data_IF_996584836876
#
_entry.id   IF_996584836876
#
_cell.length_a   1.000
_cell.length_b   1.000
_cell.length_c   1.000
_cell.angle_alpha   90.00
_cell.angle_beta   90.00
_cell.angle_gamma   90.00
#
_symmetry.space_group_name_H-M   'P 1'
#
loop_
_entity.id
_entity.type
_entity.pdbx_description
1 polymer ?
#
# COMPACT_ATOMS: atom_id res chain seq x y z
N UNK A 1 -52.01 19.75 -1.38
CA UNK A 1 -50.94 18.41 -2.15
C UNK A 1 -49.59 18.13 -1.53
N UNK A 2 -49.03 17.18 -0.52
CA UNK A 2 -47.62 17.47 -0.40
C UNK A 2 -46.73 16.72 -0.71
N UNK A 3 -45.88 17.82 -2.04
CA UNK A 3 -45.27 16.75 -2.91
C UNK A 3 -43.98 16.45 -2.14
N UNK A 4 -43.72 15.37 -2.07
CA UNK A 4 -42.21 14.68 -1.20
C UNK A 4 -41.60 15.03 -2.55
N UNK A 5 -40.40 15.49 -2.46
CA UNK A 5 -39.04 15.72 -3.01
C UNK A 5 -38.44 14.90 -2.73
N UNK A 6 -37.79 13.55 -3.32
CA UNK A 6 -37.15 12.82 -3.37
C UNK A 6 -35.57 13.53 -4.14
N UNK A 7 -34.48 13.58 -3.65
CA UNK A 7 -33.34 14.14 -4.45
C UNK A 7 -32.50 12.94 -4.29
N UNK A 8 -31.58 12.93 -5.33
CA UNK A 8 -30.59 12.22 -5.38
C UNK A 8 -29.16 12.88 -5.11
N UNK A 9 -28.17 12.51 -4.60
CA UNK A 9 -26.95 12.69 -4.06
C UNK A 9 -26.11 12.01 -4.57
N UNK A 10 -25.31 12.33 -5.73
CA UNK A 10 -24.52 11.77 -6.05
C UNK A 10 -24.19 10.22 -6.86
N UNK A 11 -24.30 9.84 -7.54
CA UNK A 11 -23.75 8.05 -8.96
C UNK A 11 -24.30 7.12 -8.25
N UNK A 12 -25.79 7.32 -7.73
CA UNK A 12 -26.39 5.92 -7.61
C UNK A 12 -27.74 5.69 -8.13
N UNK A 13 -27.92 5.62 -9.67
CA UNK A 13 -29.24 4.87 -9.60
C UNK A 13 -30.39 4.55 -8.78
N UNK A 14 -31.05 5.27 -8.45
CA UNK A 14 -31.73 4.41 -7.61
C UNK A 14 -33.22 3.56 -8.11
N UNK A 15 -33.25 2.29 -8.11
CA UNK A 15 -34.80 1.10 -8.58
C UNK A 15 -35.01 0.79 -7.44
N UNK A 16 -35.95 0.96 -7.05
CA UNK A 16 -37.13 0.90 -6.29
C UNK A 16 -36.63 -0.69 -5.34
N UNK A 17 -35.84 -1.00 -4.43
CA UNK A 17 -35.44 -1.63 -3.62
C UNK A 17 -35.66 -1.91 -2.15
N UNK A 18 -36.38 -1.91 -1.39
CA UNK A 18 -36.17 -1.65 0.49
C UNK A 18 -35.29 -2.28 0.66
N UNK A 19 -34.16 -3.17 0.46
CA UNK A 19 -33.52 -4.09 0.50
C UNK A 19 -32.36 -2.45 0.72
N UNK A 20 -32.42 -2.14 -0.63
CA UNK A 20 -31.48 -1.30 -1.02
C UNK A 20 -31.23 -0.02 -0.28
N UNK A 21 -32.69 0.63 0.33
CA UNK A 21 -32.84 1.60 1.61
C UNK A 21 -32.31 1.26 2.87
N UNK A 22 -32.32 0.28 3.57
CA UNK A 22 -31.27 -0.42 4.25
C UNK A 22 -30.14 -0.97 4.68
N UNK A 23 -29.46 -0.89 3.78
CA UNK A 23 -27.93 -0.86 3.20
C UNK A 23 -27.61 0.21 2.85
N UNK A 24 -28.54 0.96 2.45
CA UNK A 24 -27.68 2.78 2.27
C UNK A 24 -28.21 3.45 3.53
N UNK A 25 -29.01 2.89 4.69
CA UNK A 25 -28.97 3.26 5.59
C UNK A 25 -27.67 3.14 6.72
N UNK A 26 -27.26 1.65 6.27
CA UNK A 26 -26.14 1.27 6.79
C UNK A 26 -25.04 1.65 6.16
N UNK A 27 -24.95 1.75 4.94
CA UNK A 27 -23.97 2.92 4.71
C UNK A 27 -23.63 4.22 4.57
N UNK A 28 -24.52 4.71 5.06
CA UNK A 28 -25.21 6.52 5.37
C UNK A 28 -23.85 6.38 6.85
N UNK A 29 -24.86 5.11 7.81
CA UNK A 29 -23.60 5.01 9.01
C UNK A 29 -22.52 4.79 9.11
N UNK A 30 -21.75 3.91 7.80
CA UNK A 30 -20.41 3.77 7.38
C UNK A 30 -19.45 4.82 6.57
N UNK A 31 -20.24 5.95 6.55
CA UNK A 31 -19.64 7.60 5.82
C UNK A 31 -19.76 8.41 7.10
N UNK A 32 -19.95 8.15 7.80
CA UNK A 32 -19.78 9.09 9.63
C UNK A 32 -20.69 10.80 8.75
N UNK A 33 -22.01 10.03 8.26
CA UNK A 33 -23.15 11.38 8.37
C UNK A 33 -23.76 12.02 9.64
N UNK A 34 -22.65 13.02 10.00
CA UNK A 34 -22.71 12.81 11.67
C UNK A 34 -23.66 13.65 12.36
N UNK A 35 -24.74 14.71 11.74
CA UNK A 35 -25.73 15.66 11.43
C UNK A 35 -26.24 15.79 10.58
N UNK A 36 -27.67 15.85 10.30
CA UNK A 36 -28.97 16.23 9.65
C UNK A 36 -29.13 17.12 10.93
N UNK A 37 -29.08 19.17 10.67
CA UNK A 37 -29.63 19.53 11.13
C UNK A 37 -30.70 21.14 10.74
N UNK A 38 -31.83 20.46 10.65
CA UNK A 38 -33.12 21.17 10.46
C UNK A 38 -32.89 22.72 11.16
N UNK A 39 -32.79 23.69 10.50
CA UNK A 39 -32.45 25.42 10.57
C UNK A 39 -31.43 25.70 11.14
N UNK A 40 -29.79 25.37 11.36
CA UNK A 40 -29.00 26.00 12.00
C UNK A 40 -29.28 27.85 11.82
N UNK A 41 -28.96 28.35 12.99
CA UNK A 41 -29.24 29.84 12.97
C UNK A 41 -27.28 30.00 12.93
N UNK A 42 -27.15 30.28 11.79
CA UNK A 42 -25.98 30.58 11.38
C UNK A 42 -26.14 31.91 11.87
N UNK A 43 -26.72 32.87 11.65
CA UNK A 43 -26.42 34.39 11.81
C UNK A 43 -26.70 34.86 13.01
N UNK A 44 -26.78 34.18 13.89
CA UNK A 44 -26.88 34.72 15.63
C UNK A 44 -26.39 33.69 16.33
N UNK A 45 -24.96 33.74 17.02
CA UNK A 45 -24.55 32.80 17.91
C UNK A 45 -24.62 33.90 18.87
N UNK A 46 -25.43 34.66 19.98
CA UNK A 46 -25.85 35.56 20.97
C UNK A 46 -26.21 34.80 22.07
N UNK A 47 -25.60 35.18 23.45
CA UNK A 47 -25.50 34.95 24.94
C UNK A 47 -27.24 34.56 25.14
N UNK A 48 -28.08 33.61 25.29
CA UNK A 48 -29.49 33.77 25.90
C UNK A 48 -29.11 32.60 26.75
N UNK A 49 -29.44 33.04 27.36
CA UNK A 49 -29.45 31.90 29.13
C UNK A 49 -30.61 31.20 29.01
N UNK A 50 -31.71 30.66 27.77
CA UNK A 50 -32.97 29.65 28.22
C UNK A 50 -32.95 29.47 26.59
N UNK A 51 -32.72 27.60 26.78
CA UNK A 51 -33.11 27.35 25.57
C UNK A 51 -31.82 26.79 24.15
N UNK A 52 -31.96 25.45 24.33
CA UNK A 52 -30.77 24.74 23.16
C UNK A 52 -30.84 25.73 21.92
N UNK A 53 -30.49 26.41 21.38
CA UNK A 53 -30.06 26.95 19.97
C UNK A 53 -29.02 26.28 19.48
N UNK A 54 -29.40 24.80 18.60
CA UNK A 54 -28.10 24.39 17.48
C UNK A 54 -27.15 25.34 16.63
N UNK A 55 -26.09 25.90 17.34
CA UNK A 55 -25.40 27.08 17.18
C UNK A 55 -24.18 25.80 15.99
N UNK A 56 -23.79 26.37 15.61
CA UNK A 56 -22.60 25.70 14.22
C UNK A 56 -21.40 25.55 15.07
N UNK A 57 -21.24 26.76 15.97
CA UNK A 57 -20.17 26.60 17.15
C UNK A 57 -19.44 25.33 17.87
N UNK A 58 -21.28 24.82 18.58
CA UNK A 58 -21.33 24.30 19.40
C UNK A 58 -21.22 22.67 18.48
N UNK A 59 -21.44 22.39 17.57
CA UNK A 59 -21.39 20.87 16.48
C UNK A 59 -19.88 20.94 16.40
N UNK A 60 -19.14 22.08 15.63
CA UNK A 60 -17.64 22.26 15.59
C UNK A 60 -16.92 21.54 16.99
N UNK A 61 -17.17 21.85 18.10
CA UNK A 61 -16.73 22.25 19.08
C UNK A 61 -16.64 20.44 19.77
N UNK A 62 -17.69 19.96 19.56
CA UNK A 62 -18.32 18.33 19.76
C UNK A 62 -17.86 17.21 18.76
N UNK A 63 -17.07 17.87 17.54
CA UNK A 63 -16.89 17.30 16.47
C UNK A 63 -15.21 17.08 16.25
N UNK A 64 -14.75 18.94 16.83
CA UNK A 64 -13.26 18.57 16.86
C UNK A 64 -12.77 17.72 17.91
N UNK A 65 -13.94 17.80 19.09
CA UNK A 65 -13.00 17.17 20.22
C UNK A 65 -13.13 15.67 20.12
N UNK A 66 -13.84 15.24 19.90
CA UNK A 66 -13.81 13.54 19.01
C UNK A 66 -12.33 13.21 18.12
N UNK A 67 -11.49 14.17 17.72
CA UNK A 67 -10.41 13.90 17.18
C UNK A 67 -11.07 12.94 16.03
N UNK A 68 -11.98 13.18 15.26
CA UNK A 68 -12.43 12.57 14.49
C UNK A 68 -13.25 12.89 12.58
N UNK A 69 -12.62 12.73 11.53
CA UNK A 69 -13.28 12.80 11.07
C UNK A 69 -14.81 13.32 11.09
N UNK A 70 -15.54 14.14 10.99
CA UNK A 70 -17.05 14.85 11.03
C UNK A 70 -17.90 15.58 10.08
N UNK A 71 -18.98 15.22 9.28
CA UNK A 71 -19.44 16.60 8.23
C UNK A 71 -20.66 16.48 8.72
N UNK A 72 -20.97 17.85 8.20
CA UNK A 72 -22.52 18.47 8.92
C UNK A 72 -23.48 18.77 7.95
N UNK A 73 -24.02 18.43 7.64
CA UNK A 73 -25.04 19.32 6.41
C UNK A 73 -26.30 19.95 7.11
N UNK A 74 -26.58 20.77 6.93
CA UNK A 74 -27.50 22.45 6.35
C UNK A 74 -27.90 22.44 5.24
N UNK A 75 -29.32 22.57 6.00
CA UNK A 75 -30.42 22.31 4.91
C UNK A 75 -30.89 20.56 4.25
N UNK A 76 -30.78 20.09 5.79
CA UNK A 76 -30.98 18.41 5.50
C UNK A 76 -32.54 18.27 6.92
N UNK A 77 -33.11 17.54 6.77
CA UNK A 77 -34.26 17.90 7.90
C UNK A 77 -34.02 16.56 8.49
N UNK A 78 -34.20 16.35 10.36
CA UNK A 78 -34.10 15.34 11.43
C UNK A 78 -34.47 14.09 10.64
N UNK A 79 -34.94 13.79 9.44
CA UNK A 79 -35.41 12.51 8.64
C UNK A 79 -34.77 12.27 7.17
N UNK A 80 -33.47 12.92 7.28
CA UNK A 80 -32.43 12.99 6.00
C UNK A 80 -33.06 13.45 4.85
N UNK A 81 -34.61 13.88 4.70
CA UNK A 81 -34.39 14.80 3.34
C UNK A 81 -33.88 15.87 3.43
N UNK A 82 -33.47 16.10 2.09
CA UNK A 82 -32.95 17.54 1.54
C UNK A 82 -34.52 18.58 1.35
N UNK A 83 -34.06 19.69 2.37
CA UNK A 83 -34.64 20.94 2.27
C UNK A 83 -34.57 21.68 1.34
N UNK A 84 -32.77 21.66 1.56
CA UNK A 84 -32.11 22.93 0.93
C UNK A 84 -32.43 24.44 1.49
N UNK A 85 -31.11 25.34 1.02
CA UNK A 85 -31.55 26.53 1.28
C UNK A 85 -31.13 27.19 0.20
N UNK A 86 -31.95 28.58 0.37
CA UNK A 86 -32.15 29.06 -0.81
C UNK A 86 -31.01 30.16 -0.30
N UNK A 87 -29.79 30.39 -1.82
CA UNK A 87 -28.74 30.94 -1.42
C UNK A 87 -28.16 31.53 -2.87
N UNK A 88 -28.55 32.59 -3.22
CA UNK A 88 -27.64 33.40 -3.95
C UNK A 88 -26.24 33.50 -4.13
N UNK A 89 -25.68 34.36 -4.92
CA UNK A 89 -23.85 33.97 -4.88
C UNK A 89 -23.77 34.85 -3.62
N UNK A 90 -24.24 36.27 -3.41
CA UNK A 90 -24.50 37.21 -2.78
C UNK A 90 -24.59 36.38 -1.26
N UNK A 91 -25.46 35.67 -0.65
CA UNK A 91 -25.74 34.62 0.46
C UNK A 91 -24.44 33.38 0.63
N UNK A 92 -24.36 33.02 -0.26
CA UNK A 92 -22.86 31.90 -0.27
C UNK A 92 -21.81 32.53 0.38
N UNK A 93 -21.50 34.15 -0.27
CA UNK A 93 -20.34 34.28 0.43
C UNK A 93 -20.45 34.70 1.83
N UNK A 94 -21.67 35.51 1.98
CA UNK A 94 -21.86 35.42 3.55
C UNK A 94 -21.95 34.89 4.59
N UNK A 95 -22.44 33.82 4.55
CA UNK A 95 -22.29 32.28 5.02
C UNK A 95 -21.00 31.91 4.39
N UNK A 96 -20.06 31.92 3.85
CA UNK A 96 -18.90 31.43 4.09
C UNK A 96 -17.88 32.44 5.57
N UNK A 97 -18.24 33.78 4.83
CA UNK A 97 -17.73 34.70 6.15
C UNK A 97 -17.77 34.34 7.54
N UNK A 98 -19.22 34.07 7.23
CA UNK A 98 -19.63 33.49 8.76
C UNK A 98 -19.48 32.70 9.52
N UNK A 99 -19.01 31.77 8.58
CA UNK A 99 -18.49 30.10 8.97
C UNK A 99 -17.27 30.27 9.27
N UNK A 100 -16.44 31.06 8.76
CA UNK A 100 -14.95 31.37 8.95
C UNK A 100 -14.78 32.64 10.64
N UNK A 101 -16.01 33.09 10.69
CA UNK A 101 -16.06 34.06 11.85
C UNK A 101 -16.27 32.86 12.95
N UNK A 102 -17.20 32.34 13.27
CA UNK A 102 -17.59 31.48 14.33
C UNK A 102 -16.64 30.10 14.24
N UNK A 103 -15.94 30.06 13.59
CA UNK A 103 -14.61 29.08 13.26
C UNK A 103 -13.51 29.42 14.25
N UNK A 104 -12.91 30.74 14.15
CA UNK A 104 -12.18 31.37 14.47
C UNK A 104 -12.38 32.43 15.82
N UNK A 105 -13.46 33.05 15.92
CA UNK A 105 -13.83 33.74 17.35
C UNK A 105 -15.00 33.15 18.34
N UNK A 106 -15.65 32.11 18.00
CA UNK A 106 -16.52 31.04 19.25
C UNK A 106 -15.84 30.02 19.42
N UNK A 107 -14.92 29.38 18.99
CA UNK A 107 -13.91 28.26 19.37
C UNK A 107 -12.90 28.84 19.76
N UNK A 108 -12.52 28.12 21.10
CA UNK A 108 -11.18 28.04 21.65
C UNK A 108 -11.01 26.70 21.87
N UNK A 109 -9.60 26.58 21.21
CA UNK A 109 -8.88 27.38 20.83
C UNK A 109 -9.58 27.45 19.48
N UNK A 110 -8.78 28.59 18.59
CA UNK A 110 -9.48 29.23 17.22
C UNK A 110 -9.34 27.78 15.88
N UNK A 111 -9.75 28.11 15.37
CA UNK A 111 -10.11 26.39 14.46
C UNK A 111 -9.36 27.14 12.99
N UNK A 112 -8.59 26.49 12.54
CA UNK A 112 -8.13 27.00 11.30
C UNK A 112 -8.80 26.67 10.32
N UNK A 113 -8.22 27.47 8.84
CA UNK A 113 -9.05 26.76 7.77
C UNK A 113 -8.62 25.62 7.15
N UNK A 114 -7.42 25.20 7.08
CA UNK A 114 -6.95 24.15 7.05
C UNK A 114 -7.43 22.94 7.86
N UNK A 115 -8.32 23.04 8.82
CA UNK A 115 -9.03 22.25 9.72
C UNK A 115 -10.51 21.83 9.32
N UNK A 116 -11.31 22.72 8.31
CA UNK A 116 -12.20 22.68 7.79
C UNK A 116 -12.43 23.03 6.39
N UNK A 117 -13.36 22.50 5.50
CA UNK A 117 -13.82 22.80 4.41
C UNK A 117 -15.41 23.18 4.05
N UNK A 118 -15.74 23.93 3.67
CA UNK A 118 -17.29 24.61 3.24
C UNK A 118 -17.65 24.32 1.57
N UNK A 119 -18.55 23.47 1.65
CA UNK A 119 -18.80 23.31 0.57
C UNK A 119 -20.30 23.18 0.24
N UNK A 120 -20.95 23.95 -1.26
CA UNK A 120 -21.94 24.21 -1.53
C UNK A 120 -22.32 23.14 -2.20
N UNK A 121 -23.17 21.87 -2.05
CA UNK A 121 -23.66 21.48 -3.30
C UNK A 121 -25.25 21.70 -3.47
N UNK A 122 -24.92 21.32 -5.14
CA UNK A 122 -26.29 22.00 -5.70
C UNK A 122 -27.53 20.85 -5.27
N UNK A 123 -28.94 21.07 -5.38
CA UNK A 123 -30.10 20.15 -4.76
C UNK A 123 -30.51 20.38 -6.28
N UNK A 124 -30.46 18.81 -6.52
CA UNK A 124 -31.45 18.07 -7.87
C UNK A 124 -32.43 17.77 -7.56
N UNK A 125 -33.36 17.67 -8.54
CA UNK A 125 -34.64 17.00 -8.99
C UNK A 125 -34.61 15.60 -9.12
N UNK A 126 -35.88 14.81 -8.71
CA UNK A 126 -35.99 13.49 -9.72
C UNK A 126 -35.75 13.43 -11.07
N UNK A 127 -36.51 14.67 -11.38
CA UNK A 127 -36.44 14.62 -12.59
C UNK A 127 -34.68 14.90 -13.47
N UNK A 128 -34.10 15.06 -13.02
CA UNK A 128 -32.47 15.44 -13.52
C UNK A 128 -32.08 17.00 -13.50
N UNK A 129 -33.19 17.59 -12.86
CA UNK A 129 -32.77 19.42 -13.41
C UNK A 129 -32.29 19.84 -11.76
N UNK A 130 -31.22 20.63 -12.16
CA UNK A 130 -30.77 21.16 -11.13
C UNK A 130 -31.32 22.30 -10.51
N UNK A 131 -32.07 22.36 -9.09
CA UNK A 131 -32.64 24.09 -8.38
C UNK A 131 -31.73 24.95 -8.55
N UNK A 132 -32.03 25.79 -8.84
CA UNK A 132 -31.70 27.00 -9.06
C UNK A 132 -31.38 27.95 -7.43
N UNK A 133 -30.29 28.64 -7.39
CA UNK A 133 -30.53 28.90 -6.12
C UNK A 133 -31.03 27.75 -4.93
N UNK A 134 -31.04 27.00 -5.29
CA UNK A 134 -30.92 25.86 -3.80
C UNK A 134 -29.77 25.52 -3.83
N UNK A 135 -29.15 25.11 -2.58
CA UNK A 135 -27.78 24.12 -1.98
C UNK A 135 -28.22 23.70 -0.57
N UNK A 136 -27.61 22.83 -0.29
CA UNK A 136 -26.94 21.69 1.12
C UNK A 136 -25.74 22.64 1.49
N UNK A 137 -25.41 23.09 2.33
CA UNK A 137 -24.05 23.50 3.38
C UNK A 137 -23.66 22.01 3.77
N UNK A 138 -22.71 21.67 3.13
CA UNK A 138 -21.41 20.64 3.77
C UNK A 138 -20.50 21.50 4.38
N UNK A 139 -20.28 21.23 5.70
CA UNK A 139 -19.19 21.41 6.46
C UNK A 139 -18.54 20.43 7.04
N UNK A 140 -17.26 20.02 6.60
CA UNK A 140 -16.43 18.86 6.92
C UNK A 140 -15.29 19.30 7.80
N UNK A 141 -14.78 18.93 8.99
CA UNK A 141 -13.75 18.91 9.92
C UNK A 141 -13.14 17.59 9.93
N UNK A 142 -11.55 18.14 9.98
CA UNK A 142 -10.79 17.40 9.81
C UNK A 142 -9.95 17.08 11.07
N UNK A 143 -9.78 15.93 11.29
CA UNK A 143 -9.11 15.81 12.18
C UNK A 143 -7.50 16.89 12.86
N UNK A 144 -7.81 17.31 14.37
CA UNK A 144 -6.51 18.11 14.92
C UNK A 144 -5.48 17.22 15.53
N UNK A 145 -4.64 17.17 14.33
CA UNK A 145 -3.45 16.16 15.07
C UNK A 145 -2.74 16.50 16.27
N UNK A 146 -2.89 17.81 17.15
CA UNK A 146 -2.37 18.42 18.31
C UNK A 146 -2.32 19.32 18.76
N UNK A 147 -4.02 19.12 19.66
CA UNK A 147 -4.29 20.12 20.93
C UNK A 147 -4.44 18.35 22.08
N UNK A 148 -3.56 19.13 23.14
CA UNK A 148 -3.61 18.23 24.42
C UNK A 148 -4.46 18.85 25.57
N UNK A 149 -5.52 19.91 24.38
CA UNK A 149 -7.03 20.58 25.63
C UNK A 149 -7.79 20.36 24.85
N UNK A 150 -9.05 20.57 25.31
CA UNK A 150 -10.21 20.29 24.69
C UNK A 150 -11.10 21.58 23.93
N UNK A 151 -11.68 21.39 22.95
CA UNK A 151 -11.93 23.09 22.41
C UNK A 151 -13.28 23.44 23.64
N UNK A 152 -13.32 24.88 23.07
CA UNK A 152 -14.78 24.84 24.33
C UNK A 152 -15.43 26.17 23.27
N UNK A 153 -16.56 26.48 23.57
CA UNK A 153 -17.12 27.41 22.80
C UNK A 153 -18.19 28.42 23.70
N UNK A 154 -17.52 29.24 24.24
CA UNK A 154 -18.04 30.60 25.54
C UNK A 154 -17.34 29.79 27.15
N UNK A 155 -16.46 28.71 26.80
CA UNK A 155 -16.18 27.97 28.19
C UNK A 155 -16.66 26.99 28.51
N UNK A 156 -17.95 26.78 27.73
CA UNK A 156 -18.50 25.38 27.94
C UNK A 156 -17.82 24.02 26.57
N UNK A 157 -17.91 22.99 27.55
CA UNK A 157 -17.51 21.36 26.83
C UNK A 157 -18.62 21.39 26.26
N UNK A 158 -18.23 20.18 24.87
CA UNK A 158 -19.55 19.96 24.30
C UNK A 158 -18.53 18.77 23.32
N UNK A 159 -19.55 17.42 23.19
CA UNK A 159 -19.01 16.06 22.81
C UNK A 159 -20.06 15.88 21.70
N UNK A 160 -19.44 14.87 20.34
CA UNK A 160 -20.82 14.77 20.04
C UNK A 160 -20.39 13.16 19.93
N UNK A 161 -21.38 12.58 19.68
CA UNK A 161 -22.00 10.81 19.85
C UNK A 161 -22.32 10.56 18.36
N UNK A 162 -22.63 9.53 18.17
CA UNK A 162 -23.36 9.36 16.64
C UNK A 162 -24.11 9.66 16.03
N UNK A 163 -25.40 10.35 16.70
CA UNK A 163 -26.57 10.85 16.29
C UNK A 163 -26.67 12.51 17.11
N UNK A 164 -25.89 12.54 18.40
CA UNK A 164 -26.42 14.05 18.95
C UNK A 164 -24.98 14.44 19.57
N UNK A 165 -25.36 15.81 19.77
CA UNK A 165 -24.98 16.67 20.26
C UNK A 165 -24.76 16.80 21.60
N UNK A 166 -24.27 16.26 22.81
CA UNK A 166 -24.00 16.30 24.89
C UNK A 166 -23.04 17.80 24.70
N UNK A 167 -23.54 17.86 25.59
CA UNK A 167 -23.49 19.26 26.34
C UNK A 167 -24.44 20.27 26.61
N UNK A 168 -23.89 21.29 27.55
CA UNK A 168 -22.20 21.69 28.26
C UNK A 168 -22.09 20.34 28.76
N UNK A 169 -20.53 20.02 28.92
CA UNK A 169 -20.58 18.99 29.93
C UNK A 169 -20.14 19.43 31.43
N UNK A 170 -20.57 18.76 32.17
CA UNK A 170 -20.12 19.35 33.65
C UNK A 170 -18.83 18.54 33.76
N UNK A 171 -17.38 19.58 34.83
CA UNK A 171 -16.46 19.32 35.21
C UNK A 171 -15.90 17.43 35.47
N UNK A 172 -17.03 16.81 36.04
CA UNK A 172 -16.61 15.46 36.30
C UNK A 172 -16.63 14.45 35.01
N UNK A 173 -17.64 14.97 34.10
CA UNK A 173 -17.75 14.67 32.93
C UNK A 173 -16.66 14.62 32.03
N UNK A 174 -15.84 15.85 32.21
CA UNK A 174 -14.94 16.24 31.44
C UNK A 174 -13.87 15.61 31.54
N UNK A 175 -13.30 15.26 33.05
CA UNK A 175 -11.95 14.32 33.72
C UNK A 175 -12.14 13.05 32.93
N UNK A 176 -13.54 12.19 33.28
CA UNK A 176 -13.67 11.11 32.97
C UNK A 176 -13.48 11.18 31.32
N UNK A 177 -13.86 11.78 30.48
CA UNK A 177 -14.06 12.21 28.92
C UNK A 177 -12.14 11.84 28.18
N UNK A 178 -11.38 13.05 29.24
CA UNK A 178 -9.94 13.34 29.08
C UNK A 178 -9.50 11.96 29.39
N UNK A 179 -9.39 10.97 30.71
CA UNK A 179 -9.22 9.43 30.94
C UNK A 179 -9.58 8.55 30.09
N UNK A 180 -10.49 8.72 29.14
CA UNK A 180 -10.77 7.72 28.65
C UNK A 180 -10.00 7.70 26.89
N UNK A 181 -9.76 8.98 26.78
CA UNK A 181 -9.17 9.39 25.59
C UNK A 181 -7.81 9.42 25.46
N UNK A 182 -7.54 9.60 27.34
CA UNK A 182 -5.74 9.21 27.40
C UNK A 182 -5.40 7.52 27.05
N UNK A 183 -6.41 6.50 27.54
CA UNK A 183 -6.28 5.51 27.74
C UNK A 183 -6.55 4.83 26.15
N UNK A 184 -7.00 5.57 25.01
CA UNK A 184 -7.47 5.35 23.81
C UNK A 184 -6.13 6.16 22.80
N UNK A 185 -5.34 6.69 23.29
CA UNK A 185 -4.17 6.97 22.66
C UNK A 185 -2.96 6.11 23.34
N UNK A 186 -3.16 5.56 24.39
CA UNK A 186 -1.97 4.81 24.74
C UNK A 186 -1.93 3.56 23.69
N UNK A 187 -3.43 3.32 24.03
CA UNK A 187 -3.64 2.03 23.23
C UNK A 187 -3.02 2.05 21.67
N UNK A 188 -3.32 2.86 21.07
CA UNK A 188 -2.55 3.38 20.06
C UNK A 188 -1.31 3.54 19.85
N UNK A 189 -0.74 4.33 20.61
CA UNK A 189 0.63 4.64 20.67
C UNK A 189 1.26 2.80 20.85
N UNK A 190 0.83 2.17 21.62
CA UNK A 190 1.72 1.09 21.72
C UNK A 190 1.09 0.03 20.57
N UNK A 191 -0.19 0.06 19.67
CA UNK A 191 0.13 -0.44 18.38
C UNK A 191 0.59 -0.16 17.69
N UNK A 192 0.77 0.81 17.61
CA UNK A 192 2.18 2.09 16.35
C UNK A 192 3.75 1.20 17.11
N UNK A 193 4.07 1.35 18.20
CA UNK A 193 4.98 0.96 18.42
C UNK A 193 5.45 -0.90 17.63
N UNK A 194 4.07 -1.41 18.41
CA UNK A 194 4.12 -2.82 18.25
C UNK A 194 4.35 -3.19 16.37
N UNK A 195 3.64 -2.36 15.23
CA UNK A 195 3.59 -2.31 14.02
C UNK A 195 5.02 -1.61 13.22
N UNK A 196 6.18 -1.06 13.99
CA UNK A 196 6.91 -0.52 13.50
C UNK A 196 8.46 -1.78 14.03
N UNK A 197 7.76 -2.64 15.32
CA UNK A 197 8.74 -4.04 15.58
C UNK A 197 8.47 -4.84 14.99
N UNK A 198 7.51 -5.23 14.07
CA UNK A 198 6.91 -6.55 13.37
C UNK A 198 7.78 -5.93 11.71
N UNK A 199 7.32 -4.29 11.65
CA UNK A 199 8.09 -4.18 9.96
C UNK A 199 9.70 -4.75 10.28
N UNK A 200 10.01 -4.08 11.44
CA UNK A 200 11.84 -4.27 11.57
C UNK A 200 12.23 -5.76 11.48
N UNK A 201 11.59 -6.64 12.10
CA UNK A 201 11.39 -7.96 11.98
C UNK A 201 11.38 -8.83 10.73
N UNK A 202 10.56 -7.99 9.52
CA UNK A 202 10.20 -8.64 8.67
C UNK A 202 11.14 -8.83 7.25
N UNK A 203 12.01 -6.87 8.02
CA UNK A 203 13.17 -7.06 6.87
C UNK A 203 14.08 -7.56 7.58
N UNK A 204 14.41 -7.72 8.94
CA UNK A 204 15.54 -9.27 9.09
C UNK A 204 15.52 -10.05 8.30
N UNK A 205 14.52 -10.60 8.63
CA UNK A 205 13.78 -11.78 8.21
C UNK A 205 14.11 -12.18 6.44
N UNK A 206 13.35 -11.54 5.96
CA UNK A 206 14.32 -11.11 4.34
C UNK A 206 15.09 -10.77 3.90
N UNK A 207 16.20 -10.68 5.30
CA UNK A 207 17.71 -9.98 4.58
C UNK A 207 18.52 -11.45 4.67
N UNK A 208 17.98 -12.14 6.28
CA UNK A 208 18.30 -13.55 6.89
C UNK A 208 18.15 -14.52 6.01
N UNK A 209 16.95 -14.69 5.03
CA UNK A 209 16.46 -15.56 3.60
C UNK A 209 17.05 -15.38 2.50
N UNK A 210 17.65 -14.01 1.95
CA UNK A 210 18.56 -13.79 1.05
C UNK A 210 19.97 -14.54 1.36
N UNK A 211 20.06 -14.65 2.74
CA UNK A 211 21.99 -14.68 2.98
C UNK A 211 21.68 -16.24 3.29
N UNK A 212 20.89 -16.62 3.47
CA UNK A 212 20.56 -18.17 3.07
C UNK A 212 20.72 -18.95 1.68
N UNK A 213 19.75 -17.95 0.87
CA UNK A 213 19.75 -18.21 -0.58
C UNK A 213 21.15 -18.74 -1.56
N UNK A 214 21.94 -17.48 -1.03
CA UNK A 214 23.47 -17.17 -1.30
C UNK A 214 24.11 -17.98 -0.48
N UNK A 215 24.06 -18.48 -0.16
CA UNK A 215 24.96 -19.60 0.44
C UNK A 215 24.30 -21.22 -0.23
N UNK A 216 23.34 -21.04 -0.51
CA UNK A 216 22.76 -22.72 -1.18
C UNK A 216 23.37 -22.63 -2.63
N UNK A 217 23.46 -21.41 -3.38
CA UNK A 217 24.03 -20.85 -4.37
C UNK A 217 25.38 -21.09 -4.24
N UNK A 218 26.17 -20.65 -3.12
CA UNK A 218 27.43 -21.38 -3.81
C UNK A 218 27.76 -22.86 -3.56
N UNK A 219 27.21 -23.35 -2.70
CA UNK A 219 27.22 -24.79 -2.24
C UNK A 219 26.58 -25.65 -4.00
N UNK A 220 26.23 -25.09 -4.65
CA UNK A 220 25.74 -25.90 -5.93
C UNK A 220 26.69 -25.65 -6.79
N UNK A 221 27.77 -24.02 -7.08
CA UNK A 221 28.76 -23.61 -7.60
C UNK A 221 29.56 -24.74 -7.81
N UNK A 222 30.06 -24.77 -6.43
CA UNK A 222 30.98 -25.67 -5.57
C UNK A 222 30.87 -26.91 -5.98
N UNK A 223 29.31 -27.93 -6.10
CA UNK A 223 29.69 -28.72 -6.17
C UNK A 223 29.40 -29.19 -8.11
N UNK A 224 28.96 -28.18 -8.84
CA UNK A 224 29.45 -28.06 -10.57
C UNK A 224 30.80 -27.98 -10.81
N UNK A 225 31.39 -27.10 -10.06
CA UNK A 225 32.62 -27.02 -10.19
C UNK A 225 33.51 -28.50 -10.23
N UNK A 226 33.64 -29.15 -8.95
CA UNK A 226 33.54 -30.56 -8.57
C UNK A 226 33.91 -31.29 -9.79
N UNK A 227 32.34 -31.49 -10.29
CA UNK A 227 31.55 -32.29 -11.27
C UNK A 227 32.48 -31.87 -12.29
N UNK A 228 32.59 -30.91 -12.98
CA UNK A 228 33.72 -30.07 -14.16
C UNK A 228 34.78 -30.48 -13.96
N UNK A 229 35.53 -30.65 -12.96
CA UNK A 229 36.92 -31.13 -13.02
C UNK A 229 37.17 -32.64 -13.39
N UNK A 230 36.25 -33.43 -12.67
CA UNK A 230 36.21 -35.02 -12.62
C UNK A 230 35.68 -35.32 -14.28
N UNK A 231 34.80 -34.72 -14.79
CA UNK A 231 34.63 -34.89 -16.31
C UNK A 231 35.86 -34.38 -16.95
N UNK A 232 36.73 -33.18 -17.29
CA UNK A 232 37.41 -32.99 -17.70
C UNK A 232 38.73 -33.84 -17.62
N UNK A 233 38.97 -34.42 -16.27
CA UNK A 233 39.97 -35.63 -15.80
C UNK A 233 39.47 -36.91 -16.63
N UNK A 234 38.40 -37.13 -16.51
CA UNK A 234 37.89 -38.63 -17.18
C UNK A 234 37.81 -38.33 -18.62
N UNK A 235 37.65 -36.86 -19.74
CA UNK A 235 37.92 -37.17 -20.98
C UNK A 235 39.95 -36.93 -20.87
N UNK A 236 40.52 -36.39 -20.64
CA UNK A 236 42.03 -36.19 -20.60
C UNK A 236 42.61 -37.56 -20.57
N UNK A 237 42.04 -38.69 -19.57
CA UNK A 237 41.97 -39.94 -19.06
C UNK A 237 42.04 -40.60 -20.55
N UNK A 238 40.88 -40.49 -21.33
CA UNK A 238 40.61 -41.28 -22.20
C UNK A 238 41.24 -41.13 -23.46
N UNK A 239 41.53 -39.64 -23.94
CA UNK A 239 42.62 -39.48 -24.72
C UNK A 239 44.19 -39.77 -25.05
N UNK A 240 44.40 -40.38 -23.40
CA UNK A 240 45.71 -40.76 -23.10
C UNK A 240 45.96 -42.18 -23.51
N UNK A 241 44.50 -42.79 -23.06
CA UNK A 241 44.28 -44.23 -23.34
C UNK A 241 44.64 -44.50 -24.76
N UNK A 242 43.45 -43.22 -25.66
CA UNK A 242 43.74 -43.56 -27.10
C UNK A 242 44.73 -43.81 -27.83
N UNK A 243 45.74 -42.63 -27.16
CA UNK A 243 46.98 -42.35 -27.67
C UNK A 243 47.58 -43.17 -27.28
N UNK A 244 47.92 -44.13 -26.45
CA UNK A 244 48.59 -45.07 -25.95
C UNK A 244 48.12 -46.61 -26.28
N UNK A 245 46.92 -46.76 -27.16
CA UNK A 245 46.42 -47.73 -28.00
C UNK A 245 47.27 -47.81 -29.14
N UNK A 246 47.32 -46.15 -29.85
CA UNK A 246 47.73 -45.84 -30.56
C UNK A 246 49.20 -46.43 -31.22
N UNK A 247 50.39 -46.04 -30.12
CA UNK A 247 51.82 -46.23 -30.15
C UNK A 247 51.52 -47.53 -29.96
N UNK A 248 51.03 -48.64 -29.30
CA UNK A 248 51.44 -50.07 -29.11
C UNK A 248 51.05 -50.09 -30.31
N UNK A 249 50.38 -50.01 -31.49
CA UNK A 249 49.70 -50.75 -32.99
C UNK A 249 51.49 -50.33 -33.67
N UNK A 250 51.65 -49.04 -33.62
CA UNK A 250 52.69 -48.48 -34.22
C UNK A 250 54.05 -48.91 -34.09
N UNK A 251 53.68 -49.32 -32.50
CA UNK A 251 55.23 -50.76 -31.98
C UNK A 251 54.87 -51.81 -32.79
N UNK A 252 54.09 -52.09 -32.92
CA UNK A 252 53.45 -53.84 -33.16
C UNK A 252 54.15 -54.02 -34.62
N UNK A 253 53.90 -52.69 -35.60
CA UNK A 253 53.43 -52.61 -37.03
C UNK A 253 55.35 -52.34 -37.09
N UNK A 254 55.83 -51.23 -36.64
CA UNK A 254 57.68 -51.22 -36.77
C UNK A 254 58.28 -52.49 -36.34
N UNK A 255 57.55 -53.70 -35.40
CA UNK A 255 58.05 -54.63 -35.43
C UNK A 255 57.88 -56.23 -36.27
N UNK A 256 57.14 -55.52 -36.99
CA UNK A 256 56.80 -56.20 -37.94
C UNK A 256 57.88 -56.27 -39.31
N UNK A 257 57.91 -54.90 -39.63
CA UNK A 257 58.64 -54.20 -40.49
C UNK A 257 60.32 -54.98 -39.86
N UNK A 258 60.87 -54.37 -39.22
CA UNK A 258 62.08 -55.27 -39.07
C UNK A 258 62.28 -56.38 -39.11
N UNK A 259 61.16 -57.62 -38.77
CA UNK A 259 61.48 -58.75 -39.17
C UNK A 259 61.53 -59.32 -40.45
N UNK A 260 60.73 -58.23 -41.13
CA UNK A 260 60.52 -57.89 -42.93
C UNK A 260 62.31 -58.23 -43.61
N UNK A 261 62.78 -56.90 -42.58
CA UNK A 261 64.11 -56.33 -43.06
C UNK A 261 65.13 -57.42 -42.58
N UNK A 262 64.92 -58.10 -41.65
CA UNK A 262 65.88 -59.20 -41.48
C UNK A 262 65.69 -60.55 -42.66
N UNK A 263 64.45 -60.59 -42.75
CA UNK A 263 64.27 -61.42 -43.74
C UNK A 263 65.20 -61.48 -44.92
N UNK A 264 64.70 -60.14 -45.86
CA UNK A 264 65.62 -59.08 -46.43
C UNK A 264 67.06 -59.62 -46.53
N UNK A 265 67.69 -58.74 -45.58
CA UNK A 265 68.65 -58.96 -45.71
C UNK A 265 69.74 -60.51 -45.00
N UNK A 266 68.28 -61.12 -44.79
CA UNK A 266 69.39 -63.06 -44.67
C UNK A 266 68.93 -63.37 -45.95
N UNK A 267 67.84 -62.87 -46.89
CA UNK A 267 68.03 -63.32 -48.63
C UNK A 267 69.12 -62.87 -49.59
N UNK A 268 69.45 -61.54 -49.24
CA UNK A 268 70.73 -60.63 -49.93
C UNK A 268 72.07 -61.42 -49.15
N UNK A 269 72.49 -61.69 -48.46
CA UNK A 269 73.51 -62.40 -47.87
C UNK A 269 73.63 -63.59 -48.32
N UNK A 270 72.66 -64.43 -48.48
CA UNK A 270 72.37 -65.69 -49.68
C UNK A 270 73.23 -65.92 -50.94
N UNK A 271 72.33 -64.37 -51.14
CA UNK A 271 72.55 -63.87 -53.09
C UNK A 271 74.46 -63.45 -53.07
N UNK A 272 74.65 -62.97 -52.21
CA UNK A 272 75.91 -62.13 -52.10
C UNK A 272 77.18 -63.24 -52.01
N UNK A 273 76.84 -64.28 -51.44
CA UNK A 273 77.54 -65.94 -51.49
C UNK A 273 77.58 -66.46 -52.70
N UNK A 274 76.35 -66.09 -52.95
CA UNK A 274 76.42 -66.81 -54.71
C UNK A 274 77.28 -66.17 -55.50
N UNK A 275 76.63 -64.59 -55.71
CA UNK A 275 78.02 -64.02 -56.63
C UNK A 275 79.36 -64.06 -56.02
N UNK A 276 79.75 -63.96 -55.13
CA UNK A 276 81.56 -64.49 -54.56
C UNK A 276 81.85 -65.98 -54.92
N UNK A 277 80.93 -67.16 -55.51
CA UNK A 277 81.48 -67.74 -56.27
C UNK A 277 81.55 -68.36 -57.84
N UNK A 278 81.13 -67.00 -58.41
CA UNK A 278 81.02 -66.53 -59.92
C UNK A 278 82.50 -65.59 -60.32
N UNK A 279 83.23 -65.12 -59.51
CA UNK A 279 84.58 -64.36 -59.51
C UNK A 279 85.65 -64.63 -58.78
N UNK A 280 86.01 -65.60 -59.04
CA UNK A 280 87.70 -66.47 -58.78
C UNK A 280 88.24 -66.12 -59.97
N UNK A 281 88.61 -64.54 -60.19
CA UNK A 281 89.60 -63.61 -61.35
C UNK A 281 90.75 -63.98 -60.37
N UNK A 282 91.61 -64.95 -60.16
CA UNK A 282 93.16 -65.14 -60.19
C UNK A 282 93.93 -63.62 -60.78
N UNK A 283 94.83 -62.87 -60.18
CA UNK A 283 95.12 -61.69 -60.26
C UNK A 283 96.81 -62.23 -59.54
N UNK A 284 97.87 -62.67 -60.79
CA UNK A 284 99.23 -63.01 -60.35
C UNK A 284 99.70 -61.99 -61.05
N UNK A 285 100.31 -61.27 -59.98
CA UNK A 285 102.01 -60.46 -59.52
C UNK A 285 101.97 -59.82 -58.64
#
# INVERSE_FOLDING_TARGET
>A
MSTEFVIEVNNLKWENDTILKQAIKDVLKKFNVDISVDNLDIEDCGDTKTGQKRCLANYACGIVNNREKGTVYVGVNDKGRVVGLRCNHEKRDRLRRRIAQIMKCDLNPPLSTIHYSVTFVPVRRADGYDLDDIFVLEITFYTVDKFDRLYTVNGDVYQKSDACLFGPLRPAEIREWETQIQHKLMKEAKNIELLEKIEKYEIDKAENERVIDMFKQMTEEEKIRKEEKELSFKRKKGELETEVSRLNQMHEDIKKENYQLQREKSTLVKENKTLIHKSKVCVIL
#
